data_IF_919182276885
#
_entry.id   IF_919182276885
#
_cell.length_a   1.000
_cell.length_b   1.000
_cell.length_c   1.000
_cell.angle_alpha   90.00
_cell.angle_beta   90.00
_cell.angle_gamma   90.00
#
_symmetry.space_group_name_H-M   'P 1'
#
loop_
_entity.id
_entity.type
_entity.pdbx_description
1 polymer ?
#
# COMPACT_ATOMS: atom_id res chain seq x y z
N UNK A 1 -31.76 -20.84 4.92
CA UNK A 1 -31.43 -19.54 5.65
C UNK A 1 -32.43 -19.19 6.44
N UNK A 2 -34.19 -18.62 6.79
CA UNK A 2 -34.56 -18.26 7.50
C UNK A 2 -34.22 -18.80 8.63
N UNK A 3 -34.17 -20.03 9.24
CA UNK A 3 -33.61 -20.80 10.76
C UNK A 3 -32.70 -20.01 11.01
N UNK A 4 -32.16 -20.12 10.60
CA UNK A 4 -30.27 -19.38 10.91
C UNK A 4 -30.64 -17.81 11.20
N UNK A 5 -30.93 -16.74 10.49
CA UNK A 5 -31.27 -15.69 10.15
C UNK A 5 -32.10 -15.66 11.65
N UNK A 6 -32.91 -16.26 12.05
CA UNK A 6 -33.73 -16.01 13.02
C UNK A 6 -32.78 -16.66 14.79
N UNK A 7 -32.03 -17.79 14.47
CA UNK A 7 -31.44 -18.04 15.58
C UNK A 7 -30.84 -17.82 15.71
N UNK A 8 -29.37 -17.04 15.45
CA UNK A 8 -28.80 -15.77 15.43
C UNK A 8 -28.82 -15.23 16.79
N UNK A 9 -29.90 -14.57 16.92
CA UNK A 9 -30.75 -13.95 17.86
C UNK A 9 -30.36 -14.78 19.65
N UNK A 10 -30.19 -15.93 19.32
CA UNK A 10 -30.17 -16.90 21.11
C UNK A 10 -29.11 -17.79 20.98
N UNK A 11 -28.57 -18.31 19.66
CA UNK A 11 -27.45 -19.24 19.75
C UNK A 11 -26.62 -18.90 19.02
N UNK A 12 -25.18 -19.08 20.07
CA UNK A 12 -24.00 -19.19 19.14
C UNK A 12 -23.83 -20.14 18.67
N UNK A 13 -23.56 -20.63 17.45
CA UNK A 13 -23.01 -21.51 16.45
C UNK A 13 -21.72 -21.69 16.28
N UNK A 14 -21.05 -23.52 15.85
CA UNK A 14 -19.93 -23.51 15.60
C UNK A 14 -20.28 -24.69 13.99
N UNK A 15 -20.25 -24.47 12.96
CA UNK A 15 -19.73 -25.11 11.95
C UNK A 15 -21.58 -25.53 11.79
N UNK A 16 -21.78 -27.12 12.12
CA UNK A 16 -23.13 -27.77 11.78
C UNK A 16 -24.04 -28.25 13.38
N UNK A 17 -23.15 -27.14 14.21
CA UNK A 17 -24.36 -27.26 15.73
C UNK A 17 -23.54 -25.90 16.41
N UNK A 18 -24.69 -25.69 17.26
CA UNK A 18 -24.76 -25.06 18.22
C UNK A 18 -23.55 -24.91 19.19
N UNK A 19 -22.42 -24.46 19.77
CA UNK A 19 -22.08 -24.19 20.77
C UNK A 19 -21.77 -25.19 21.84
N UNK A 20 -22.74 -25.42 22.29
CA UNK A 20 -23.86 -26.65 23.14
C UNK A 20 -24.03 -27.93 22.57
N UNK A 21 -23.04 -28.20 21.43
CA UNK A 21 -23.27 -29.20 20.69
C UNK A 21 -24.73 -29.85 20.27
N UNK A 22 -26.28 -28.77 20.15
CA UNK A 22 -26.87 -29.14 19.56
C UNK A 22 -26.63 -29.06 17.81
N UNK A 23 -27.15 -30.31 17.19
CA UNK A 23 -26.83 -29.88 15.63
C UNK A 23 -28.31 -29.41 14.91
N UNK A 24 -27.96 -28.82 13.92
CA UNK A 24 -29.04 -27.83 13.44
C UNK A 24 -29.91 -28.90 12.65
N UNK A 25 -31.18 -28.54 12.93
CA UNK A 25 -32.40 -29.02 12.46
C UNK A 25 -32.37 -29.58 11.42
N UNK A 26 -33.40 -31.31 11.02
CA UNK A 26 -33.53 -31.84 9.78
C UNK A 26 -32.24 -31.66 9.01
N UNK A 27 -31.36 -32.27 9.95
CA UNK A 27 -29.79 -32.44 9.07
C UNK A 27 -29.03 -31.39 8.47
N UNK A 28 -29.49 -30.22 8.18
CA UNK A 28 -29.14 -29.07 7.53
C UNK A 28 -27.44 -29.22 8.04
N UNK A 29 -26.81 -28.68 7.06
CA UNK A 29 -25.04 -28.52 6.65
C UNK A 29 -24.92 -27.19 6.01
N UNK A 30 -24.15 -26.46 6.49
CA UNK A 30 -23.47 -24.93 6.10
C UNK A 30 -22.25 -25.11 6.45
N UNK A 31 -21.25 -23.99 6.12
CA UNK A 31 -19.86 -23.91 6.77
C UNK A 31 -20.12 -22.42 6.97
N UNK A 32 -21.53 -21.91 7.16
CA UNK A 32 -21.48 -20.36 7.83
C UNK A 32 -20.69 -20.39 8.94
N UNK A 33 -20.95 -21.02 10.34
CA UNK A 33 -20.50 -20.93 11.27
C UNK A 33 -19.01 -21.23 11.36
N UNK A 34 -18.15 -22.26 10.43
CA UNK A 34 -16.84 -23.16 10.40
C UNK A 34 -15.91 -22.27 11.20
N UNK A 35 -15.65 -20.42 10.85
CA UNK A 35 -14.85 -20.06 11.45
C UNK A 35 -14.69 -18.82 12.57
N UNK A 36 -15.96 -19.52 12.81
CA UNK A 36 -16.33 -18.22 14.28
C UNK A 36 -15.37 -18.40 15.31
N UNK A 37 -14.85 -19.50 15.31
CA UNK A 37 -13.92 -19.79 16.90
C UNK A 37 -12.38 -19.48 16.38
N UNK A 38 -12.02 -18.88 15.25
CA UNK A 38 -10.79 -19.14 14.85
C UNK A 38 -9.69 -18.02 16.08
N UNK A 39 -10.40 -16.97 16.26
CA UNK A 39 -9.83 -15.59 17.02
C UNK A 39 -9.95 -15.85 18.74
N UNK A 40 -11.07 -17.00 18.62
CA UNK A 40 -11.42 -17.01 20.02
C UNK A 40 -12.79 -18.08 20.39
N UNK A 41 -13.24 -18.60 21.47
CA UNK A 41 -14.32 -18.63 21.19
C UNK A 41 -15.50 -17.84 21.73
N UNK A 42 -16.72 -17.50 20.99
CA UNK A 42 -17.97 -16.27 21.44
C UNK A 42 -18.58 -16.44 22.83
N UNK A 43 -17.86 -15.26 23.61
CA UNK A 43 -19.35 -15.31 24.57
C UNK A 43 -20.71 -15.05 24.80
N UNK A 44 -20.93 -14.19 23.77
CA UNK A 44 -22.08 -13.59 23.27
C UNK A 44 -22.76 -13.13 22.08
N UNK A 45 -24.15 -13.57 21.64
CA UNK A 45 -24.55 -13.78 20.38
C UNK A 45 -24.35 -12.47 19.90
N UNK A 46 -24.93 -12.63 18.38
CA UNK A 46 -24.80 -11.20 17.76
C UNK A 46 -26.20 -10.51 17.89
N UNK A 47 -27.14 -10.93 18.68
CA UNK A 47 -27.99 -10.27 19.31
C UNK A 47 -27.61 -9.35 20.44
N UNK A 48 -27.00 -9.82 21.29
CA UNK A 48 -26.54 -9.31 22.61
C UNK A 48 -25.29 -8.10 22.65
N UNK A 49 -24.95 -8.22 21.20
CA UNK A 49 -23.98 -7.16 20.22
C UNK A 49 -24.80 -6.14 19.29
N UNK A 50 -25.68 -6.40 19.20
CA UNK A 50 -26.47 -6.02 18.44
C UNK A 50 -26.58 -3.96 18.79
N UNK A 51 -27.45 -3.56 17.44
CA UNK A 51 -27.41 -1.84 17.21
C UNK A 51 -28.91 -1.89 17.85
N UNK A 52 -28.60 -0.87 18.93
CA UNK A 52 -30.34 0.24 19.21
C UNK A 52 -30.77 0.43 18.12
N UNK A 53 -30.22 1.17 16.69
CA UNK A 53 -30.96 1.33 15.79
C UNK A 53 -31.46 0.40 14.97
N UNK A 54 -31.11 -0.70 14.76
CA UNK A 54 -31.72 -2.15 14.17
C UNK A 54 -32.78 -2.56 15.15
N UNK A 55 -32.58 -3.06 16.11
CA UNK A 55 -32.93 -3.77 17.05
C UNK A 55 -34.40 -2.87 17.25
N UNK A 56 -34.76 -1.58 16.90
CA UNK A 56 -35.60 -0.32 17.52
C UNK A 56 -36.75 -0.44 16.38
N UNK A 57 -38.16 -0.76 17.55
CA UNK A 57 -39.12 -1.21 16.99
C UNK A 57 -39.42 -2.42 16.29
N UNK A 58 -38.47 -3.25 16.51
CA UNK A 58 -38.91 -4.89 16.24
C UNK A 58 -39.81 -4.88 17.63
N UNK A 59 -40.54 -6.44 17.27
CA UNK A 59 -41.59 -7.37 18.48
C UNK A 59 -40.42 -7.96 19.12
N UNK A 60 -41.24 -8.45 20.23
CA UNK A 60 -40.08 -9.20 21.63
C UNK A 60 -39.61 -10.76 21.02
N UNK A 61 -40.48 -10.74 19.44
CA UNK A 61 -40.62 -12.37 18.61
C UNK A 61 -39.24 -12.01 17.52
N UNK A 62 -39.17 -10.65 17.68
CA UNK A 62 -38.30 -10.86 16.05
C UNK A 62 -36.69 -9.50 16.47
N UNK A 63 -36.84 -9.42 17.67
CA UNK A 63 -35.00 -8.42 18.17
C UNK A 63 -34.38 -9.64 18.13
N UNK A 64 -33.20 -8.59 17.68
CA UNK A 64 -32.00 -9.49 17.36
C UNK A 64 -31.85 -10.54 16.49
N UNK A 65 -32.82 -11.06 15.46
CA UNK A 65 -33.24 -11.64 14.55
C UNK A 65 -32.47 -10.70 13.34
N UNK A 66 -32.02 -11.87 12.30
CA UNK A 66 -31.23 -11.27 10.74
C UNK A 66 -32.40 -11.25 10.09
N UNK A 67 -32.96 -10.23 8.77
CA UNK A 67 -34.25 -10.22 8.64
C UNK A 67 -34.18 -11.23 7.10
N UNK A 68 -35.01 -12.32 7.29
CA UNK A 68 -34.61 -13.68 5.96
C UNK A 68 -35.31 -12.77 4.68
N UNK A 69 -36.11 -11.57 5.06
CA UNK A 69 -36.41 -10.68 3.70
C UNK A 69 -35.53 -9.69 2.81
N UNK A 70 -34.10 -9.58 3.80
CA UNK A 70 -33.11 -8.79 3.32
C UNK A 70 -31.65 -9.44 3.24
N UNK A 71 -31.11 -9.22 2.50
CA UNK A 71 -30.30 -9.94 2.24
C UNK A 71 -29.09 -8.98 3.41
N UNK A 72 -29.41 -7.79 3.70
CA UNK A 72 -28.78 -6.82 4.85
C UNK A 72 -29.03 -6.15 5.22
N UNK A 73 -29.38 -6.81 6.76
CA UNK A 73 -30.71 -6.70 7.52
C UNK A 73 -30.04 -5.51 8.63
N UNK A 74 -28.96 -4.35 8.12
CA UNK A 74 -28.79 -3.12 9.05
C UNK A 74 -28.51 -2.07 8.38
N UNK A 75 -28.89 -2.50 7.03
CA UNK A 75 -28.37 -1.41 5.64
C UNK A 75 -27.23 -0.58 5.39
N UNK A 76 -26.10 -1.37 5.87
CA UNK A 76 -25.18 -1.14 6.01
C UNK A 76 -23.86 -0.89 4.99
N UNK A 77 -24.61 -2.33 3.71
CA UNK A 77 -23.93 -2.01 2.42
C UNK A 77 -22.90 -3.69 2.55
N UNK A 78 -23.06 -4.65 3.39
CA UNK A 78 -22.14 -5.49 3.49
C UNK A 78 -23.68 -6.61 3.53
N UNK A 79 -23.53 -8.41 3.28
CA UNK A 79 -24.57 -9.02 3.40
C UNK A 79 -24.52 -9.89 4.59
N UNK A 80 -25.73 -10.05 4.98
CA UNK A 80 -26.06 -10.82 6.91
C UNK A 80 -24.70 -12.20 6.65
N UNK A 81 -24.92 -12.56 5.71
CA UNK A 81 -24.21 -14.01 5.07
C UNK A 81 -22.46 -14.26 4.85
N UNK A 82 -22.30 -13.06 4.35
CA UNK A 82 -21.25 -13.00 4.27
C UNK A 82 -20.30 -12.11 5.83
N UNK A 83 -20.77 -11.22 6.66
CA UNK A 83 -20.64 -10.86 7.67
C UNK A 83 -20.67 -11.77 8.34
N UNK A 84 -21.39 -13.11 8.90
CA UNK A 84 -21.42 -14.05 9.69
C UNK A 84 -20.25 -14.71 9.26
N UNK A 85 -19.98 -15.51 7.76
CA UNK A 85 -18.75 -16.35 7.61
C UNK A 85 -17.28 -15.95 8.15
N UNK A 86 -17.25 -14.14 8.00
CA UNK A 86 -16.35 -13.80 8.16
C UNK A 86 -15.79 -12.89 9.73
N UNK A 87 -17.17 -13.12 10.33
CA UNK A 87 -17.37 -12.50 11.64
C UNK A 87 -16.11 -13.58 12.69
N UNK A 88 -15.37 -13.13 13.85
CA UNK A 88 -14.61 -13.60 14.77
C UNK A 88 -15.12 -12.69 16.39
N UNK A 89 -14.39 -13.61 16.90
CA UNK A 89 -14.70 -13.18 18.32
C UNK A 89 -13.21 -12.57 18.68
N UNK A 90 -13.29 -11.43 18.47
CA UNK A 90 -11.89 -9.98 18.68
C UNK A 90 -12.47 -10.31 20.94
N UNK A 91 -11.31 -11.19 21.40
CA UNK A 91 -11.13 -11.63 22.45
C UNK A 91 -11.01 -9.94 23.37
N UNK A 92 -9.75 -9.28 22.80
CA UNK A 92 -9.29 -7.63 23.51
C UNK A 92 -10.81 -7.42 23.78
N UNK A 93 -11.72 -6.84 22.37
CA UNK A 93 -12.49 -5.69 22.51
C UNK A 93 -14.02 -6.25 23.06
N UNK A 94 -13.87 -7.69 23.38
CA UNK A 94 -14.98 -8.50 24.05
C UNK A 94 -16.28 -7.97 22.95
N UNK A 95 -16.18 -8.09 21.52
CA UNK A 95 -16.64 -7.83 20.74
C UNK A 95 -17.13 -8.86 19.02
N UNK A 96 -17.88 -8.62 18.60
CA UNK A 96 -17.52 -9.60 17.21
C UNK A 96 -17.03 -8.48 16.17
N UNK A 97 -15.87 -8.55 15.56
CA UNK A 97 -15.41 -8.25 13.94
C UNK A 97 -16.42 -7.79 13.06
N UNK A 98 -17.32 -8.44 12.91
CA UNK A 98 -18.74 -8.49 12.11
C UNK A 98 -19.78 -8.68 12.67
N UNK A 99 -20.52 -8.10 12.36
CA UNK A 99 -22.25 -8.16 13.34
C UNK A 99 -23.50 -7.89 12.39
N UNK A 100 -24.10 -8.44 11.62
CA UNK A 100 -25.55 -8.50 10.69
C UNK A 100 -26.64 -7.28 11.42
N UNK A 101 -26.11 -6.75 12.30
CA UNK A 101 -26.92 -6.46 13.91
C UNK A 101 -26.63 -5.36 13.83
N UNK A 102 -25.50 -4.99 13.32
CA UNK A 102 -24.89 -3.42 13.71
C UNK A 102 -23.92 -2.50 12.98
N UNK A 103 -24.74 -1.81 11.85
CA UNK A 103 -24.43 -1.25 10.56
C UNK A 103 -23.27 -0.14 11.05
N UNK A 104 -22.67 -0.35 12.43
CA UNK A 104 -21.60 0.53 12.36
C UNK A 104 -20.05 -0.07 11.91
N UNK A 105 -20.49 -1.34 12.58
CA UNK A 105 -18.94 -2.09 12.31
C UNK A 105 -18.17 -2.21 10.57
N UNK A 106 -19.39 -1.92 9.48
CA UNK A 106 -18.47 -1.23 7.97
C UNK A 106 -17.20 -0.44 8.23
N UNK A 107 -17.30 0.49 9.35
CA UNK A 107 -16.49 1.64 9.19
C UNK A 107 -15.24 0.92 10.05
N UNK A 108 -15.42 -0.32 10.56
CA UNK A 108 -14.26 -0.76 11.24
C UNK A 108 -13.56 -1.53 10.34
N UNK A 109 -12.40 -1.53 11.01
CA UNK A 109 -10.83 -2.12 10.18
C UNK A 109 -10.34 -3.52 11.15
N UNK A 110 -10.92 -4.43 10.95
CA UNK A 110 -10.85 -5.52 12.16
C UNK A 110 -9.58 -6.36 12.16
N UNK A 111 -8.54 -6.36 11.04
CA UNK A 111 -7.23 -6.65 11.15
C UNK A 111 -6.15 -5.40 11.16
N UNK A 112 -6.61 -3.77 11.16
CA UNK A 112 -6.18 -2.86 11.18
C UNK A 112 -4.47 -2.80 10.44
N UNK A 113 -5.86 -3.58 9.49
CA UNK A 113 -4.33 -3.14 7.44
C UNK A 113 -4.95 -1.59 7.08
N UNK A 114 -5.59 -0.78 7.37
CA UNK A 114 -6.13 0.61 6.95
C UNK A 114 -7.21 0.21 5.91
N UNK A 115 -7.92 -1.18 5.73
CA UNK A 115 -9.52 -1.04 4.62
C UNK A 115 -10.14 -1.13 5.72
N UNK A 116 -11.58 -0.95 5.71
CA UNK A 116 -12.47 -0.90 6.38
C UNK A 116 -13.25 -2.49 5.49
N UNK A 117 -14.09 -3.08 6.72
CA UNK A 117 -15.14 -3.55 6.67
C UNK A 117 -15.59 -3.98 5.00
N UNK A 118 -16.56 -2.73 5.19
CA UNK A 118 -17.13 -2.26 3.98
C UNK A 118 -16.09 -1.97 2.22
N UNK A 119 -15.13 -1.46 2.73
CA UNK A 119 -14.20 -1.67 1.08
C UNK A 119 -13.56 -3.24 0.86
N UNK A 120 -13.58 -4.12 2.07
CA UNK A 120 -13.68 -5.50 1.53
C UNK A 120 -14.53 -6.16 0.85
N UNK A 121 -15.76 -6.03 1.56
CA UNK A 121 -16.81 -6.97 0.75
C UNK A 121 -17.11 -6.37 -0.83
N UNK A 122 -16.87 -4.82 -0.77
CA UNK A 122 -17.44 -4.49 -1.94
C UNK A 122 -15.90 -4.16 -3.20
N UNK A 123 -14.50 -4.68 -2.59
CA UNK A 123 -14.07 -5.49 -3.86
C UNK A 123 -14.65 -6.47 -4.64
N UNK A 124 -15.87 -6.68 -4.83
CA UNK A 124 -16.37 -7.91 -5.07
C UNK A 124 -16.91 -7.58 -6.42
N UNK A 125 -16.95 -7.97 -7.61
CA UNK A 125 -17.10 -8.01 -8.75
C UNK A 125 -19.00 -7.47 -8.97
N UNK A 126 -19.55 -5.99 -9.23
CA UNK A 126 -20.45 -5.57 -9.32
C UNK A 126 -21.45 -6.81 -9.20
N UNK A 127 -21.33 -7.88 -10.23
CA UNK A 127 -22.24 -8.65 -10.78
C UNK A 127 -22.48 -9.51 -9.86
N UNK A 128 -21.73 -9.78 -8.97
CA UNK A 128 -21.75 -11.01 -7.54
C UNK A 128 -22.19 -10.06 -6.41
N UNK A 129 -22.28 -8.96 -6.39
CA UNK A 129 -22.66 -8.18 -5.13
C UNK A 129 -24.14 -8.15 -4.77
N UNK A 130 -24.50 -8.48 -3.78
CA UNK A 130 -25.60 -9.06 -2.94
C UNK A 130 -26.45 -7.38 -2.55
N UNK A 131 -25.55 -6.56 -1.68
CA UNK A 131 -25.94 -5.49 -1.72
C UNK A 131 -25.94 -4.42 -2.71
N UNK A 132 -25.07 -3.32 -3.10
CA UNK A 132 -25.47 -2.28 -4.28
C UNK A 132 -24.30 -2.65 -4.71
N UNK A 133 -24.69 -3.17 -6.30
CA UNK A 133 -24.08 -3.09 -7.63
C UNK A 133 -22.87 -2.08 -8.06
N UNK A 134 -23.51 -0.53 -7.70
CA UNK A 134 -23.31 0.74 -7.90
C UNK A 134 -21.82 1.40 -7.67
N UNK A 135 -21.52 0.74 -6.33
CA UNK A 135 -20.81 0.84 -4.96
C UNK A 135 -19.40 0.12 -5.06
N UNK A 136 -18.33 -0.08 -5.56
CA UNK A 136 -17.41 -1.11 -5.47
C UNK A 136 -16.35 -0.48 -5.01
N UNK A 137 -15.60 -0.78 -4.78
CA UNK A 137 -13.79 -0.48 -4.14
C UNK A 137 -12.94 -0.42 -5.48
N UNK A 138 -11.96 0.10 -5.88
CA UNK A 138 -11.48 1.26 -5.44
C UNK A 138 -11.99 2.70 -5.72
N UNK A 139 -13.15 2.47 -6.79
CA UNK A 139 -13.89 3.89 -7.15
C UNK A 139 -14.52 4.56 -5.73
N UNK A 140 -15.30 3.84 -5.03
CA UNK A 140 -15.71 3.66 -4.02
C UNK A 140 -14.87 3.96 -2.68
N UNK A 141 -14.84 4.32 -2.05
CA UNK A 141 -13.97 4.75 -0.64
C UNK A 141 -14.59 5.06 0.72
N UNK A 142 -13.87 4.64 1.74
CA UNK A 142 -14.45 5.50 2.85
C UNK A 142 -13.63 6.44 3.34
N UNK A 143 -14.63 7.53 3.57
CA UNK A 143 -13.27 8.90 4.34
C UNK A 143 -14.21 9.52 5.39
N UNK A 144 -13.66 10.57 5.81
CA UNK A 144 -14.01 10.98 7.10
C UNK A 144 -14.15 12.73 6.62
N UNK A 145 -15.42 13.02 6.82
CA UNK A 145 -16.23 14.58 7.02
C UNK A 145 -16.47 15.26 8.25
N UNK A 146 -15.53 15.99 8.30
CA UNK A 146 -15.36 16.39 10.03
C UNK A 146 -14.81 15.48 10.71
N UNK A 147 -16.15 14.52 11.63
CA UNK A 147 -15.43 13.60 12.67
C UNK A 147 -16.76 12.27 12.22
N UNK A 148 -17.66 12.86 10.77
CA UNK A 148 -18.44 11.59 10.33
C UNK A 148 -17.56 10.39 9.42
N UNK A 149 -17.95 9.54 9.16
CA UNK A 149 -17.65 8.52 8.10
C UNK A 149 -18.72 8.72 7.04
N UNK A 150 -18.39 8.62 5.34
CA UNK A 150 -18.75 8.89 4.82
C UNK A 150 -18.54 7.73 3.57
N UNK A 151 -18.73 7.75 2.71
CA UNK A 151 -18.30 6.59 1.30
C UNK A 151 -18.45 8.24 -0.09
N UNK A 152 -17.42 8.23 -0.45
CA UNK A 152 -17.10 9.07 -1.17
C UNK A 152 -16.14 8.26 -2.66
N UNK A 153 -17.32 8.77 -3.91
CA UNK A 153 -16.23 8.26 -5.10
C UNK A 153 -14.92 9.05 -5.19
N UNK A 154 -14.37 8.26 -6.13
CA UNK A 154 -12.68 8.73 -6.17
C UNK A 154 -12.96 9.54 -7.81
N UNK A 155 -12.75 11.31 -7.35
CA UNK A 155 -12.71 12.06 -8.07
C UNK A 155 -11.60 11.90 -9.42
N UNK A 156 -11.94 11.87 -10.54
CA UNK A 156 -11.55 11.51 -11.85
C UNK A 156 -10.64 10.35 -12.39
N UNK A 157 -10.98 9.49 -11.74
CA UNK A 157 -10.90 7.70 -11.93
C UNK A 157 -11.55 7.51 -13.59
N UNK A 158 -10.87 6.90 -14.26
CA UNK A 158 -11.38 6.56 -15.81
C UNK A 158 -12.75 5.59 -15.87
N UNK A 159 -12.93 4.73 -14.84
CA UNK A 159 -12.91 3.67 -14.60
C UNK A 159 -14.33 2.99 -13.53
N UNK A 160 -14.91 2.18 -14.13
CA UNK A 160 -15.81 1.41 -12.64
C UNK A 160 -15.75 0.29 -12.52
N UNK A 161 -14.58 -0.10 -12.83
CA UNK A 161 -14.30 -1.60 -12.42
C UNK A 161 -13.79 -2.09 -11.34
N UNK A 162 -14.40 -2.94 -10.25
CA UNK A 162 -13.70 -2.74 -9.16
C UNK A 162 -12.65 -3.74 -9.16
N UNK A 163 -11.94 -4.42 -8.05
CA UNK A 163 -11.16 -5.32 -7.67
C UNK A 163 -11.60 -6.79 -8.19
N UNK A 164 -12.32 -7.34 -7.73
CA UNK A 164 -13.40 -8.53 -8.51
C UNK A 164 -13.67 -8.65 -9.88
N UNK A 165 -13.54 -7.24 -10.48
CA UNK A 165 -13.92 -7.66 -11.78
C UNK A 165 -12.66 -8.73 -13.14
N UNK A 166 -11.36 -8.32 -12.22
CA UNK A 166 -10.11 -8.71 -12.60
C UNK A 166 -9.51 -10.56 -12.07
N UNK A 167 -10.55 -11.08 -10.83
CA UNK A 167 -10.47 -12.51 -11.01
C UNK A 167 -10.74 -13.45 -11.86
N UNK A 168 -9.86 -14.41 -12.17
CA UNK A 168 -9.67 -15.54 -13.14
C UNK A 168 -10.66 -16.38 -12.01
N UNK A 169 -11.11 -17.55 -11.82
CA UNK A 169 -11.45 -18.60 -11.57
C UNK A 169 -10.25 -19.15 -10.51
N UNK A 170 -9.01 -19.62 -11.33
CA UNK A 170 -8.10 -19.79 -10.18
C UNK A 170 -7.75 -18.69 -8.93
N UNK A 171 -7.43 -17.74 -9.41
CA UNK A 171 -7.97 -16.67 -7.88
C UNK A 171 -8.63 -16.63 -7.03
N UNK A 172 -9.86 -16.96 -7.63
CA UNK A 172 -11.48 -16.69 -6.59
C UNK A 172 -11.18 -18.07 -6.30
N UNK A 173 -10.63 -19.50 -6.31
CA UNK A 173 -10.44 -20.36 -5.42
C UNK A 173 -9.54 -20.42 -4.42
N UNK A 174 -8.44 -19.52 -4.58
CA UNK A 174 -7.37 -18.58 -3.71
C UNK A 174 -8.25 -17.76 -2.65
N UNK A 175 -8.41 -16.89 -3.20
CA UNK A 175 -8.72 -15.43 -2.39
C UNK A 175 -10.43 -15.73 -2.08
N UNK A 176 -11.31 -15.79 -2.91
CA UNK A 176 -12.35 -15.82 -2.87
C UNK A 176 -13.11 -14.81 -4.20
N UNK A 177 -13.75 -14.50 -3.57
CA UNK A 177 -14.45 -12.97 -4.33
C UNK A 177 -14.52 -11.84 -3.95
N UNK A 178 -14.09 -11.47 -2.53
CA UNK A 178 -13.86 -10.52 -1.32
C UNK A 178 -12.79 -10.85 -0.50
N UNK A 179 -12.77 -9.50 -0.28
CA UNK A 179 -11.12 -9.20 0.55
C UNK A 179 -11.67 -9.97 2.16
N UNK A 180 -10.74 -10.18 2.75
CA UNK A 180 -10.81 -11.30 4.47
C UNK A 180 -10.82 -10.47 5.33
N UNK A 181 -11.73 -9.68 6.29
CA UNK A 181 -11.49 -8.92 7.58
C UNK A 181 -10.26 -9.15 8.50
N UNK A 182 -10.39 -10.51 8.48
CA UNK A 182 -9.68 -10.45 9.71
C UNK A 182 -7.99 -11.50 9.15
N UNK A 183 -7.50 -10.92 7.86
CA UNK A 183 -6.20 -11.24 7.39
C UNK A 183 -5.64 -10.12 6.26
N UNK A 184 -4.74 -9.55 6.92
CA UNK A 184 -4.20 -8.40 6.14
C UNK A 184 -3.63 -8.05 5.09
N UNK A 185 -3.29 -9.54 4.84
CA UNK A 185 -2.95 -9.75 3.08
C UNK A 185 -3.71 -10.87 2.54
N UNK A 186 -4.66 -10.68 1.91
CA UNK A 186 -5.95 -11.73 1.74
C UNK A 186 -5.20 -12.21 0.49
N UNK A 187 -4.35 -12.24 -0.52
CA UNK A 187 -3.64 -12.89 -1.39
C UNK A 187 -2.33 -13.56 -1.67
N UNK A 188 -2.14 -12.79 -0.23
CA UNK A 188 -0.36 -13.66 0.20
C UNK A 188 0.44 -13.40 -0.22
N UNK A 189 0.67 -12.50 -1.42
CA UNK A 189 1.84 -11.81 -1.94
C UNK A 189 2.99 -10.76 -1.30
N UNK A 190 2.29 -10.43 0.29
CA UNK A 190 3.30 -9.33 0.95
C UNK A 190 3.06 -7.84 0.92
N UNK A 191 2.09 -6.96 0.27
CA UNK A 191 1.40 -6.18 0.35
C UNK A 191 0.08 -6.28 1.12
N UNK A 192 0.01 -5.24 2.19
CA UNK A 192 -1.43 -5.20 2.80
C UNK A 192 -2.83 -4.82 2.13
N UNK A 193 -3.76 -5.04 1.96
CA UNK A 193 -5.04 -4.83 1.55
C UNK A 193 -5.52 -3.73 1.64
N UNK A 194 -5.37 -3.08 2.47
CA UNK A 194 -5.79 -1.35 2.96
C UNK A 194 -4.22 -0.79 2.47
N UNK A 195 -3.28 -0.87 1.78
CA UNK A 195 -2.00 -0.43 1.90
C UNK A 195 -2.30 -0.50 0.14
N UNK A 196 -2.52 -1.27 -0.53
CA UNK A 196 -2.74 -1.49 -1.85
C UNK A 196 -3.95 -0.83 -2.62
N UNK A 197 -5.22 -0.99 -1.81
CA UNK A 197 -6.32 0.04 -2.05
C UNK A 197 -6.11 1.44 -2.00
N UNK A 198 -4.95 2.45 -0.81
CA UNK A 198 -4.52 3.71 -0.59
C UNK A 198 -3.73 3.73 -1.92
N UNK A 199 -2.95 2.93 -2.50
CA UNK A 199 -1.98 3.66 -3.56
C UNK A 199 -2.11 3.35 -4.64
N UNK A 200 -3.40 2.09 -5.05
CA UNK A 200 -3.21 1.54 -6.26
C UNK A 200 -3.70 2.57 -7.02
N UNK A 201 -3.44 2.80 -8.36
CA UNK A 201 -3.52 3.47 -9.60
C UNK A 201 -4.15 2.68 -11.17
N UNK A 202 -5.26 3.25 -11.88
CA UNK A 202 -5.28 3.23 -12.97
C UNK A 202 -4.16 2.59 -14.14
N UNK A 203 -3.73 1.69 -14.76
CA UNK A 203 -2.99 1.57 -15.65
C UNK A 203 -3.83 1.47 -16.92
N UNK A 204 -3.26 2.72 -17.79
CA UNK A 204 -4.29 2.57 -18.78
C UNK A 204 -4.35 1.55 -20.10
N UNK A 205 -2.49 1.63 -20.44
CA UNK A 205 -2.17 0.27 -21.26
C UNK A 205 -2.58 -1.17 -20.54
N UNK A 206 -1.91 -1.06 -19.62
CA UNK A 206 -2.92 -2.84 -19.04
C UNK A 206 -4.11 -2.82 -19.03
N UNK A 207 -5.35 -1.55 -18.99
CA UNK A 207 -6.20 -1.98 -18.50
C UNK A 207 -6.80 -2.10 -17.36
N UNK A 208 -6.16 -2.21 -15.93
CA UNK A 208 -6.27 -2.87 -15.05
C UNK A 208 -5.19 -1.94 -14.02
N UNK A 209 -5.77 -2.24 -12.08
CA UNK A 209 -5.27 -1.59 -11.37
C UNK A 209 -3.44 -1.54 -11.28
N UNK A 210 -2.88 -1.18 -10.67
CA UNK A 210 -1.74 -1.79 -10.24
C UNK A 210 -1.30 -2.18 -9.30
N UNK A 211 -2.49 -2.23 -8.18
CA UNK A 211 -2.48 -3.00 -6.97
C UNK A 211 -3.92 -3.83 -6.58
N UNK A 212 -4.14 -4.36 -6.59
CA UNK A 212 -5.44 -5.35 -6.26
C UNK A 212 -5.36 -6.30 -5.22
N UNK A 213 -5.96 -6.13 -4.15
CA UNK A 213 -5.38 -7.47 -2.65
C UNK A 213 -6.37 -8.71 -2.91
N UNK A 214 -6.81 -8.57 -4.10
CA UNK A 214 -6.96 -10.23 -4.36
C UNK A 214 -6.59 -11.11 -5.69
N UNK A 215 -5.18 -10.17 -6.11
CA UNK A 215 -4.41 -10.51 -7.30
C UNK A 215 -2.99 -10.72 -6.94
N UNK A 216 -2.38 -11.51 -6.40
CA UNK A 216 -0.94 -11.93 -5.85
C UNK A 216 -0.48 -11.29 -7.30
N UNK A 217 1.01 -10.27 -6.75
CA UNK A 217 2.11 -10.44 -7.74
C UNK A 217 1.76 -9.67 -8.78
N UNK A 218 0.87 -8.47 -8.39
CA UNK A 218 0.37 -7.35 -9.54
C UNK A 218 1.26 -6.08 -9.18
N UNK A 219 2.17 -6.16 -7.80
CA UNK A 219 3.05 -4.84 -7.64
C UNK A 219 4.35 -4.50 -8.79
N UNK A 220 4.21 -4.70 -9.36
CA UNK A 220 5.12 -4.69 -10.98
C UNK A 220 4.98 -3.48 -11.64
N UNK A 221 4.06 -2.74 -11.70
CA UNK A 221 3.79 -1.16 -12.08
C UNK A 221 4.89 -0.31 -11.35
N UNK A 222 5.86 0.49 -12.14
CA UNK A 222 6.53 1.93 -11.72
C UNK A 222 5.29 2.76 -12.00
N UNK A 223 4.40 3.26 -11.07
CA UNK A 223 3.32 3.79 -11.51
C UNK A 223 3.43 5.55 -11.13
N UNK A 224 4.92 6.07 -10.86
CA UNK A 224 5.31 7.46 -10.73
C UNK A 224 6.67 7.55 -11.64
N UNK A 225 6.73 6.43 -12.29
CA UNK A 225 8.12 6.08 -13.52
C UNK A 225 9.22 6.76 -12.79
N UNK A 226 9.17 6.63 -11.34
CA UNK A 226 10.97 7.11 -10.64
C UNK A 226 11.86 5.84 -10.72
N UNK A 227 11.86 4.28 -11.54
CA UNK A 227 12.28 3.38 -11.38
C UNK A 227 12.57 2.33 -10.33
N UNK A 228 11.33 2.59 -9.30
CA UNK A 228 11.21 1.16 -8.51
C UNK A 228 9.66 1.01 -9.32
N UNK A 229 9.24 -0.44 -8.54
CA UNK A 229 8.00 -1.01 -8.86
C UNK A 229 7.62 -1.08 -7.29
N UNK A 230 6.35 -0.88 -7.12
CA UNK A 230 5.53 -0.42 -6.21
C UNK A 230 5.57 -1.56 -5.20
N UNK A 231 5.73 -3.13 -5.59
CA UNK A 231 6.36 -3.84 -4.36
C UNK A 231 7.80 -3.78 -3.76
N UNK A 232 8.51 -2.83 -4.86
CA UNK A 232 10.10 -2.62 -4.23
C UNK A 232 9.81 -1.55 -3.25
N UNK A 233 9.26 -0.51 -3.31
CA UNK A 233 8.65 0.48 -2.51
C UNK A 233 8.22 0.07 -0.82
N UNK A 234 7.34 -1.01 -1.30
CA UNK A 234 6.72 -1.61 -0.02
C UNK A 234 7.39 -2.33 0.71
N UNK A 235 8.76 -2.72 0.30
CA UNK A 235 9.45 -3.79 0.57
C UNK A 235 10.60 -2.62 1.76
N UNK A 236 11.09 -1.71 1.10
CA UNK A 236 12.05 -0.82 1.73
C UNK A 236 11.48 -0.63 3.30
N UNK A 237 10.36 -0.91 3.67
CA UNK A 237 9.77 -0.86 5.25
C UNK A 237 10.49 -2.25 6.08
N UNK A 238 10.68 -3.23 5.46
CA UNK A 238 11.01 -5.08 5.74
C UNK A 238 12.10 -5.26 5.44
N UNK A 239 12.69 -4.44 4.29
CA UNK A 239 14.37 -5.55 3.82
C UNK A 239 15.12 -4.26 3.24
N UNK A 240 16.68 -4.86 3.64
CA UNK A 240 17.80 -4.07 3.03
C UNK A 240 17.65 -3.54 1.93
N UNK A 241 17.76 -2.41 0.97
CA UNK A 241 17.76 -2.16 -0.29
C UNK A 241 18.39 -3.68 -0.98
N UNK A 242 17.93 -4.05 -1.91
CA UNK A 242 18.48 -5.35 -3.15
C UNK A 242 18.99 -4.68 -4.54
N UNK A 243 20.06 -3.63 -4.81
CA UNK A 243 20.34 -2.82 -5.35
C UNK A 243 21.49 -3.91 -6.43
N UNK A 244 21.52 -4.20 -5.98
CA UNK A 244 23.06 -5.57 -6.77
C UNK A 244 24.12 -5.64 -5.98
N UNK A 245 24.35 -4.74 -4.59
CA UNK A 245 25.43 -4.65 -4.00
C UNK A 245 25.51 -5.35 -2.68
N UNK A 246 26.69 -5.61 -2.48
CA UNK A 246 26.54 -6.50 -1.23
C UNK A 246 26.60 -5.29 0.05
N UNK A 247 25.85 -5.54 1.20
CA UNK A 247 25.17 -4.82 2.48
C UNK A 247 25.53 -5.58 3.95
N UNK A 248 25.95 -5.28 4.36
CA UNK A 248 26.49 -6.05 6.06
C UNK A 248 24.64 -6.39 6.54
N UNK A 249 24.79 -7.98 6.85
CA UNK A 249 23.38 -8.26 7.25
C UNK A 249 22.65 -7.79 8.46
N UNK A 250 23.62 -7.23 8.93
CA UNK A 250 23.44 -6.16 10.30
C UNK A 250 23.34 -4.44 10.10
N UNK A 251 23.16 -3.69 8.22
CA UNK A 251 23.05 -2.71 8.55
C UNK A 251 21.51 -2.37 8.47
N UNK A 252 21.08 -1.15 9.59
CA UNK A 252 20.05 -0.87 9.36
C UNK A 252 18.83 -0.60 8.28
N UNK A 253 17.89 -0.96 8.60
CA UNK A 253 17.00 -0.59 7.58
C UNK A 253 16.97 0.96 7.15
N UNK A 254 16.23 1.24 5.57
CA UNK A 254 16.79 2.94 5.48
C UNK A 254 15.71 3.60 6.75
N UNK A 255 14.40 3.41 7.25
CA UNK A 255 14.20 3.99 7.93
C UNK A 255 14.37 4.34 9.20
N UNK A 256 15.38 3.21 9.46
CA UNK A 256 16.43 3.21 10.64
C UNK A 256 17.12 4.18 11.24
N UNK A 257 18.21 4.42 9.75
CA UNK A 257 18.82 5.32 9.61
C UNK A 257 18.18 6.54 9.47
N UNK A 258 17.42 6.42 8.95
CA UNK A 258 16.05 8.14 9.17
C UNK A 258 15.74 8.72 10.34
N UNK A 259 15.75 7.43 11.62
CA UNK A 259 15.35 8.00 12.81
C UNK A 259 16.10 8.36 13.35
N UNK A 260 17.65 7.56 13.13
CA UNK A 260 18.93 8.13 13.97
C UNK A 260 19.30 9.78 12.68
N UNK A 261 19.33 9.83 11.69
CA UNK A 261 19.98 10.65 11.00
C UNK A 261 18.88 11.94 10.94
N UNK A 262 17.75 11.67 11.12
CA UNK A 262 16.78 12.82 11.18
C UNK A 262 15.42 12.35 11.88
N UNK A 263 15.09 12.52 12.90
CA UNK A 263 14.26 12.03 14.25
C UNK A 263 12.59 12.77 13.63
N UNK A 264 12.92 13.96 13.00
CA UNK A 264 11.97 14.36 12.76
C UNK A 264 11.06 14.50 11.52
N UNK A 265 11.36 14.28 10.72
CA UNK A 265 11.13 14.05 9.67
C UNK A 265 10.14 12.70 8.90
N UNK A 266 10.20 11.66 10.28
CA UNK A 266 9.30 10.79 9.58
C UNK A 266 8.09 10.48 10.05
N UNK A 267 7.77 11.57 11.17
CA UNK A 267 5.93 12.17 10.97
C UNK A 267 5.79 12.85 10.04
N UNK A 268 6.47 13.48 9.23
CA UNK A 268 6.40 14.70 8.38
C UNK A 268 5.98 13.98 7.06
N UNK A 269 7.28 12.94 6.69
CA UNK A 269 6.68 12.01 5.54
C UNK A 269 5.43 11.14 5.31
N UNK A 270 4.70 10.65 6.69
CA UNK A 270 3.85 9.88 6.67
C UNK A 270 2.55 10.50 6.66
N UNK A 271 2.62 12.03 6.93
CA UNK A 271 1.39 12.85 6.75
C UNK A 271 1.60 13.14 5.91
N UNK A 272 2.83 13.56 4.56
CA UNK A 272 2.76 13.87 3.29
C UNK A 272 2.14 12.96 2.10
N UNK A 273 2.06 11.77 2.96
CA UNK A 273 1.80 10.28 2.43
C UNK A 273 0.13 10.55 2.50
N UNK A 274 -0.08 10.47 3.33
CA UNK A 274 -1.64 10.66 3.77
C UNK A 274 -2.47 11.66 2.86
N UNK A 275 -1.70 12.76 2.82
CA UNK A 275 -2.49 13.56 2.51
C UNK A 275 -2.46 13.61 1.05
N UNK A 276 -1.91 13.38 0.48
CA UNK A 276 -1.04 13.40 -1.24
C UNK A 276 -2.09 12.96 -1.61
N UNK A 277 -3.33 11.27 -0.77
CA UNK A 277 -4.14 10.71 -1.64
C UNK A 277 -5.37 11.31 -1.40
N UNK A 278 -5.70 12.64 -1.78
CA UNK A 278 -6.46 13.63 -1.06
C UNK A 278 -7.69 12.85 -0.13
N UNK A 279 -8.78 12.75 -0.29
CA UNK A 279 -9.52 12.17 0.54
C UNK A 279 -9.69 10.98 1.03
N UNK A 280 -8.67 9.97 0.54
CA UNK A 280 -8.42 8.97 0.55
C UNK A 280 -7.74 8.59 2.02
N UNK A 281 -7.15 9.09 2.00
CA UNK A 281 -5.35 9.04 2.94
C UNK A 281 -6.32 9.54 4.87
N UNK A 282 -7.86 10.27 4.21
CA UNK A 282 -8.05 11.13 5.73
C UNK A 282 -8.64 9.99 6.59
N UNK A 283 -9.11 9.14 6.37
CA UNK A 283 -9.65 7.90 6.75
C UNK A 283 -8.12 7.91 8.15
N UNK A 284 -7.31 7.03 7.68
CA UNK A 284 -6.04 6.84 8.45
C UNK A 284 -4.78 8.14 9.30
N UNK A 285 -5.46 9.55 9.06
CA UNK A 285 -5.31 10.25 9.64
C UNK A 285 -5.42 10.06 11.21
N UNK A 286 -6.58 9.25 11.52
CA UNK A 286 -7.03 8.88 12.87
C UNK A 286 -5.91 7.64 13.58
N UNK A 287 -5.55 6.85 13.03
CA UNK A 287 -4.03 5.58 13.23
C UNK A 287 -2.97 6.45 13.36
N UNK A 288 -2.85 7.45 12.30
CA UNK A 288 -1.54 8.18 12.46
C UNK A 288 -1.87 9.13 13.85
N UNK A 289 -2.33 9.76 14.08
CA UNK A 289 -2.62 10.52 15.40
C UNK A 289 -2.21 9.84 16.58
N UNK A 290 -3.33 8.42 16.62
CA UNK A 290 -2.84 7.42 17.56
C UNK A 290 -1.50 7.22 18.15
N UNK A 291 -0.96 7.17 17.03
CA UNK A 291 0.42 6.90 16.95
C UNK A 291 1.62 8.02 17.17
N UNK A 292 1.26 8.80 16.93
CA UNK A 292 2.26 10.50 17.61
C UNK A 292 1.50 10.68 18.83
N UNK A 293 0.44 10.14 19.57
CA UNK A 293 0.22 10.68 20.79
C UNK A 293 0.93 8.91 21.87
N UNK A 294 1.71 7.79 21.15
CA UNK A 294 2.51 7.20 21.69
C UNK A 294 1.81 5.47 21.14
N UNK A 295 0.49 5.54 20.94
CA UNK A 295 0.00 3.97 20.79
C UNK A 295 0.89 3.39 19.66
N UNK A 296 0.83 2.19 19.35
CA UNK A 296 1.80 1.22 18.97
C UNK A 296 1.57 1.45 17.68
N UNK A 297 2.42 1.57 16.39
CA UNK A 297 1.34 1.71 15.04
C UNK A 297 0.97 0.30 14.96
N UNK A 298 -0.08 0.41 13.87
CA UNK A 298 -1.00 -0.83 13.25
C UNK A 298 -0.17 -1.68 12.13
N UNK A 299 -0.37 -2.46 11.75
CA UNK A 299 -0.11 -2.82 10.17
C UNK A 299 0.12 -1.97 9.33
N UNK A 300 -0.88 -1.33 9.04
CA UNK A 300 -0.92 -0.26 8.19
C UNK A 300 0.50 0.84 8.50
N UNK A 301 -0.08 1.40 9.45
CA UNK A 301 1.28 2.50 9.92
C UNK A 301 2.17 2.09 9.74
N UNK A 302 2.43 0.81 10.21
CA UNK A 302 4.09 0.23 10.50
C UNK A 302 5.24 0.38 9.15
N UNK A 303 4.24 -0.30 7.71
CA UNK A 303 4.50 -0.22 6.50
C UNK A 303 4.44 1.41 6.07
N UNK A 304 3.61 2.26 6.53
CA UNK A 304 4.09 3.81 5.88
C UNK A 304 5.05 4.54 6.23
N UNK A 305 5.22 3.67 7.73
CA UNK A 305 6.77 4.29 8.29
C UNK A 305 7.86 4.05 7.67
N UNK A 306 7.56 3.21 6.94
CA UNK A 306 9.09 2.74 6.37
C UNK A 306 9.20 2.32 4.64
N UNK A 307 8.20 2.63 4.09
CA UNK A 307 8.48 2.46 2.53
C UNK A 307 8.30 4.09 1.80
N UNK A 308 8.39 3.69 0.41
CA UNK A 308 8.57 4.76 -0.21
C UNK A 308 6.85 5.21 -0.89
N UNK A 309 6.73 6.33 -1.56
CA UNK A 309 5.57 6.87 -2.05
C UNK A 309 5.05 6.27 -3.50
N UNK A 310 4.51 5.33 -3.85
CA UNK A 310 4.75 4.34 -5.34
C UNK A 310 3.79 5.00 -5.96
N UNK A 311 3.37 6.41 -5.69
CA UNK A 311 2.71 7.07 -6.46
C UNK A 311 3.43 8.89 -6.33
N UNK A 312 4.22 9.24 -5.60
CA UNK A 312 5.37 10.23 -5.64
C UNK A 312 6.53 9.77 -6.08
N UNK A 313 7.58 10.59 -7.06
CA UNK A 313 8.85 9.97 -7.59
C UNK A 313 9.34 10.43 -6.57
N UNK A 314 9.67 11.05 -5.65
CA UNK A 314 10.10 11.64 -4.79
C UNK A 314 9.45 11.88 -3.07
N UNK A 315 9.40 10.93 -2.14
CA UNK A 315 9.02 10.73 -1.35
C UNK A 315 9.17 11.79 -0.25
N UNK A 316 10.69 12.02 0.22
CA UNK A 316 11.05 12.73 1.10
C UNK A 316 10.73 14.47 0.82
N UNK A 317 11.36 14.31 -0.62
CA UNK A 317 10.83 15.65 -1.34
C UNK A 317 12.40 16.62 -1.21
N UNK A 318 13.39 15.86 -1.07
CA UNK A 318 14.56 16.41 -1.29
C UNK A 318 15.01 17.12 -3.01
N UNK A 319 14.16 16.45 -3.64
CA UNK A 319 14.51 16.74 -5.14
C UNK A 319 15.00 15.62 -6.21
N UNK A 320 15.53 14.29 -5.37
CA UNK A 320 16.06 13.30 -6.21
C UNK A 320 14.68 12.07 -5.86
N UNK A 321 15.12 11.21 -6.90
CA UNK A 321 13.68 10.08 -7.12
C UNK A 321 14.37 9.44 -6.08
N UNK A 322 12.81 8.55 -5.61
CA UNK A 322 13.58 7.28 -4.37
C UNK A 322 14.19 6.44 -5.18
N UNK A 323 13.70 5.36 -6.64
CA UNK A 323 14.65 5.25 -7.36
C UNK A 323 15.95 4.98 -7.60
N UNK A 324 16.23 6.55 -7.70
CA UNK A 324 17.82 6.99 -8.07
C UNK A 324 18.40 6.48 -6.82
N UNK A 325 17.95 7.04 -5.50
CA UNK A 325 18.38 6.59 -3.93
C UNK A 325 18.51 5.38 -3.81
N UNK A 326 17.35 4.46 -3.78
CA UNK A 326 17.30 2.86 -3.41
C UNK A 326 18.27 2.41 -4.69
N UNK A 327 18.81 2.56 -5.88
CA UNK A 327 19.74 1.76 -6.28
C UNK A 327 20.80 2.60 -6.23
N UNK A 328 20.96 3.52 -5.89
CA UNK A 328 22.64 4.30 -5.88
C UNK A 328 23.11 3.87 -4.44
N UNK A 329 22.05 3.79 -3.68
CA UNK A 329 22.78 3.93 -2.35
C UNK A 329 23.66 2.40 -1.60
N UNK A 330 24.53 2.86 -0.63
CA UNK A 330 25.28 2.09 -0.37
C UNK A 330 25.56 2.31 0.97
N UNK A 331 25.63 0.95 2.49
CA UNK A 331 26.16 1.24 3.81
C UNK A 331 27.83 1.58 4.14
N UNK A 332 27.35 2.96 4.29
CA UNK A 332 29.04 3.52 4.86
C UNK A 332 29.53 3.09 6.54
N UNK A 333 29.85 2.06 6.23
CA UNK A 333 30.22 1.50 8.19
C UNK A 333 31.42 2.45 8.80
N UNK A 334 32.26 3.64 8.30
CA UNK A 334 32.77 4.08 8.62
C UNK A 334 31.68 5.52 9.40
N UNK A 335 30.94 6.17 8.55
CA UNK A 335 30.07 6.73 8.94
C UNK A 335 29.04 6.43 9.78
N UNK A 336 28.28 5.51 9.37
CA UNK A 336 27.10 4.23 10.34
C UNK A 336 26.01 5.03 9.62
N UNK A 337 25.48 4.73 8.58
CA UNK A 337 24.84 5.66 7.29
C UNK A 337 24.45 4.90 6.52
N UNK A 338 23.72 5.26 5.46
CA UNK A 338 23.31 4.76 4.30
C UNK A 338 23.90 6.21 3.11
N UNK A 339 24.19 6.12 2.32
CA UNK A 339 24.83 7.06 1.76
C UNK A 339 23.99 8.21 1.04
N UNK A 340 22.73 7.89 0.30
CA UNK A 340 21.60 8.63 -0.10
C UNK A 340 20.37 7.03 0.70
N UNK A 341 19.29 8.01 0.88
CA UNK A 341 18.09 7.59 1.02
C UNK A 341 16.82 7.79 1.46
N UNK A 342 15.86 7.62 0.56
CA UNK A 342 14.40 8.10 -0.32
C UNK A 342 13.69 8.48 0.95
N UNK A 343 14.09 8.41 2.12
CA UNK A 343 13.13 8.63 3.40
C UNK A 343 14.20 9.93 4.41
N UNK A 344 14.88 10.42 3.82
CA UNK A 344 15.92 11.60 4.73
C UNK A 344 16.17 12.53 3.65
N UNK A 345 15.58 13.83 4.07
CA UNK A 345 15.93 15.15 2.95
C UNK A 345 17.44 15.54 3.33
N UNK A 346 18.17 15.30 4.01
CA UNK A 346 19.37 15.82 4.61
C UNK A 346 20.52 15.32 3.95
N UNK A 347 20.18 14.23 3.41
CA UNK A 347 21.79 13.87 2.51
C UNK A 347 21.50 14.78 1.13
N UNK A 348 20.60 14.97 0.71
CA UNK A 348 21.26 16.13 -0.27
C UNK A 348 22.98 16.82 -0.47
N UNK A 349 23.36 16.93 0.90
CA UNK A 349 24.77 17.95 0.77
C UNK A 349 25.76 17.07 0.77
N UNK A 350 25.66 15.77 0.85
CA UNK A 350 26.71 14.83 1.29
C UNK A 350 27.60 14.58 0.01
N UNK A 351 28.72 14.49 0.01
CA UNK A 351 29.81 14.00 -0.99
C UNK A 351 29.97 12.43 -0.62
N UNK A 352 29.11 11.30 -0.89
CA UNK A 352 28.82 10.28 -0.42
C UNK A 352 30.28 9.58 -0.88
N UNK A 353 30.16 9.41 -1.97
CA UNK A 353 31.98 8.89 -2.40
C UNK A 353 33.24 9.66 -2.59
N UNK A 354 32.83 10.94 -2.38
CA UNK A 354 34.58 11.94 -1.88
C UNK A 354 35.04 12.03 -3.17
N UNK A 355 34.48 12.40 -3.98
CA UNK A 355 35.03 12.56 -5.90
C UNK A 355 34.96 13.91 -6.13
N UNK A 356 34.57 15.06 -4.80
CA UNK A 356 35.06 16.54 -5.10
C UNK A 356 36.27 17.36 -5.82
N UNK A 357 36.41 18.11 -6.16
CA UNK A 357 37.39 18.99 -7.06
C UNK A 357 38.13 20.07 -6.75
N UNK A 358 39.17 20.01 -5.76
CA UNK A 358 39.58 21.31 -5.18
C UNK A 358 39.61 22.19 -6.72
N UNK A 359 39.02 22.80 -7.14
CA UNK A 359 39.42 23.99 -8.40
C UNK A 359 40.11 24.75 -8.23
N UNK A 360 40.32 25.54 -7.12
CA UNK A 360 40.87 26.41 -7.09
C UNK A 360 42.69 26.37 -7.19
N UNK A 361 42.62 25.19 -5.79
CA UNK A 361 43.94 24.96 -5.81
C UNK A 361 44.36 25.46 -4.62
N UNK A 362 43.96 25.52 -3.28
CA UNK A 362 43.97 26.07 -2.28
C UNK A 362 44.06 24.99 -1.12
N UNK A 363 44.02 23.51 -1.33
CA UNK A 363 44.39 22.47 -0.92
C UNK A 363 42.50 22.47 0.66
N UNK A 364 41.38 23.27 -0.10
CA UNK A 364 40.36 22.74 0.74
C UNK A 364 39.12 22.65 0.07
N UNK A 365 38.18 21.98 0.01
CA UNK A 365 36.70 21.76 -0.95
C UNK A 365 36.10 22.37 -0.09
N UNK A 366 35.76 23.47 -0.80
CA UNK A 366 34.66 24.55 -0.28
C UNK A 366 33.29 24.13 -1.07
N UNK A 367 32.47 24.99 -0.38
CA UNK A 367 31.00 25.36 -0.95
C UNK A 367 30.82 24.78 -2.33
N UNK A 368 31.24 25.54 -2.99
CA UNK A 368 31.18 25.57 -4.60
C UNK A 368 32.17 24.55 -5.41
N UNK A 369 32.92 23.77 -4.38
CA UNK A 369 33.42 22.47 -5.31
C UNK A 369 32.81 21.25 -4.51
N UNK A 370 32.29 21.23 -3.57
CA UNK A 370 31.65 19.99 -3.32
C UNK A 370 30.77 19.62 -4.52
N UNK A 371 30.62 18.45 -5.26
CA UNK A 371 30.04 17.53 -5.64
C UNK A 371 29.15 17.09 -5.41
N UNK A 372 27.96 16.96 -3.94
CA UNK A 372 27.06 16.32 -3.30
C UNK A 372 26.19 16.06 -4.10
N UNK A 373 25.62 14.77 -3.59
CA UNK A 373 24.28 13.41 -3.68
C UNK A 373 23.46 14.37 -4.94
N UNK A 374 23.41 15.33 -4.52
CA UNK A 374 21.59 16.29 -5.54
C UNK A 374 22.53 16.46 -6.73
N UNK A 375 24.43 17.30 -6.62
CA UNK A 375 24.48 17.72 -7.61
C UNK A 375 24.94 16.88 -8.61
N UNK A 376 25.05 15.34 -8.31
CA UNK A 376 25.31 14.04 -9.31
C UNK A 376 24.12 13.57 -9.98
N UNK A 377 23.02 13.34 -9.00
CA UNK A 377 21.77 13.53 -9.48
C UNK A 377 21.24 14.63 -10.50
N UNK A 378 21.08 16.11 -10.23
CA UNK A 378 21.04 16.82 -10.85
C UNK A 378 21.96 16.83 -12.32
N UNK A 379 23.37 16.72 -12.43
CA UNK A 379 24.47 16.51 -13.44
C UNK A 379 23.64 15.99 -14.68
N UNK A 380 22.51 14.71 -14.62
CA UNK A 380 22.02 13.95 -15.35
C UNK A 380 21.06 14.90 -16.46
N UNK A 381 20.84 16.31 -16.17
CA UNK A 381 20.28 16.87 -16.77
C UNK A 381 20.82 18.23 -17.21
N UNK A 382 21.45 18.88 -16.07
CA UNK A 382 22.26 20.45 -16.59
C UNK A 382 23.58 19.79 -16.23
N UNK A 383 24.27 19.03 -16.07
CA UNK A 383 26.24 18.42 -16.23
C UNK A 383 26.40 19.92 -15.20
N UNK A 384 26.99 20.85 -15.26
CA UNK A 384 27.42 21.78 -14.77
C UNK A 384 26.39 22.88 -14.16
N UNK A 385 25.82 22.33 -12.89
CA UNK A 385 24.73 23.21 -12.61
C UNK A 385 24.26 24.71 -12.83
N UNK A 386 25.73 25.34 -12.51
CA UNK A 386 25.84 26.75 -12.25
C UNK A 386 25.83 27.16 -13.79
N UNK A 387 25.93 26.79 -14.93
CA UNK A 387 25.61 26.91 -16.66
C UNK A 387 24.33 26.52 -16.84
N UNK A 388 23.34 25.93 -15.94
CA UNK A 388 22.01 25.53 -16.39
C UNK A 388 21.30 26.50 -17.33
N UNK A 389 21.12 27.29 -16.99
CA UNK A 389 20.65 29.20 -17.83
C UNK A 389 21.49 29.10 -19.56
N UNK A 390 22.46 28.55 -19.51
CA UNK A 390 23.21 28.55 -20.95
C UNK A 390 22.53 27.97 -22.02
N UNK A 391 21.61 26.74 -21.74
CA UNK A 391 21.26 25.84 -22.44
C UNK A 391 19.76 26.87 -23.15
N UNK A 392 19.69 27.05 -24.57
CA UNK A 392 18.98 27.36 -25.06
C UNK A 392 17.45 27.44 -25.18
N UNK A 393 16.69 28.28 -24.43
CA UNK A 393 15.18 27.84 -24.35
C UNK A 393 14.49 26.80 -25.04
N UNK A 394 14.84 27.09 -26.37
CA UNK A 394 13.84 26.50 -27.39
C UNK A 394 14.42 24.94 -27.78
N UNK A 395 15.61 24.35 -27.04
CA UNK A 395 16.02 23.05 -26.84
C UNK A 395 15.18 22.53 -25.86
N UNK A 396 14.88 22.87 -25.31
CA UNK A 396 14.36 22.29 -23.38
C UNK A 396 15.07 22.05 -22.35
N UNK A 397 15.15 20.81 -21.97
CA UNK A 397 16.22 20.16 -21.00
C UNK A 397 16.09 18.63 -21.74
N UNK A 398 17.58 18.53 -22.06
CA UNK A 398 17.93 17.17 -22.56
C UNK A 398 18.82 17.13 -21.48
N UNK A 399 18.30 14.98 -21.03
CA UNK A 399 18.88 14.13 -20.22
C UNK A 399 20.21 13.72 -20.54
N UNK A 400 21.20 13.83 -20.11
CA UNK A 400 22.77 13.22 -20.54
C UNK A 400 22.49 11.92 -20.72
N UNK A 401 21.33 11.10 -20.77
CA UNK A 401 21.65 9.87 -21.13
C UNK A 401 20.74 9.57 -22.75
N UNK A 402 19.50 10.75 -23.08
CA UNK A 402 18.75 11.17 -24.00
C UNK A 402 20.46 11.97 -25.37
N UNK A 403 21.12 12.90 -24.22
CA UNK A 403 22.02 13.54 -25.67
C UNK A 403 22.94 12.28 -26.33
N UNK A 404 23.49 11.06 -25.25
CA UNK A 404 24.46 9.85 -25.49
C UNK A 404 23.82 9.28 -26.44
N UNK A 405 22.36 8.95 -26.07
CA UNK A 405 21.87 8.02 -27.43
C UNK A 405 21.98 8.74 -28.96
N UNK A 406 21.28 9.90 -28.63
CA UNK A 406 21.63 11.16 -29.76
C UNK A 406 22.61 10.60 -30.72
N UNK A 407 23.71 11.10 -29.90
CA UNK A 407 25.33 11.01 -30.62
C UNK A 407 25.22 9.63 -31.06
N UNK A 408 24.90 8.64 -30.42
CA UNK A 408 25.18 6.90 -30.70
C UNK A 408 24.53 7.04 -32.00
N UNK A 409 23.16 7.44 -32.43
CA UNK A 409 22.27 7.50 -33.27
C UNK A 409 23.18 8.04 -34.79
N UNK A 410 23.40 9.49 -34.67
CA UNK A 410 23.63 10.20 -35.32
C UNK A 410 25.48 9.80 -35.27
N UNK A 411 26.38 9.77 -35.02
CA UNK A 411 27.77 9.27 -35.29
C UNK A 411 27.90 7.87 -35.65
N UNK A 412 27.05 6.76 -35.23
CA UNK A 412 27.68 5.24 -35.23
C UNK A 412 26.21 4.81 -36.48
N UNK A 413 25.24 5.83 -36.51
CA UNK A 413 24.04 5.18 -37.27
C UNK A 413 23.13 4.29 -36.61
N UNK A 414 23.30 4.31 -35.45
CA UNK A 414 22.62 3.44 -34.61
C UNK A 414 20.97 3.66 -34.59
N UNK A 415 20.10 2.32 -34.28
CA UNK A 415 18.86 2.67 -34.02
C UNK A 415 18.65 2.81 -32.39
N UNK A 416 17.47 3.56 -32.09
CA UNK A 416 17.19 3.74 -30.54
C UNK A 416 17.49 2.62 -29.56
N UNK A 417 17.04 1.45 -30.22
CA UNK A 417 17.66 -0.39 -28.77
C UNK A 417 19.14 0.08 -29.34
N UNK A 418 19.87 -0.52 -30.18
CA UNK A 418 21.60 -0.08 -30.75
C UNK A 418 22.13 1.02 -29.33
N UNK A 419 20.91 2.34 -29.35
CA UNK A 419 21.83 3.37 -29.02
C UNK A 419 21.25 2.87 -27.25
N UNK A 420 20.64 2.36 -26.97
CA UNK A 420 20.05 2.37 -25.45
C UNK A 420 21.09 1.23 -25.17
N UNK A 421 21.69 0.01 -25.81
CA UNK A 421 22.14 -0.90 -25.49
C UNK A 421 23.97 -0.57 -25.35
N UNK A 422 23.79 0.62 -26.57
CA UNK A 422 25.06 0.81 -26.47
C UNK A 422 25.77 1.81 -24.83
N UNK A 423 25.22 2.57 -24.59
CA UNK A 423 24.43 3.34 -23.22
C UNK A 423 24.74 2.65 -21.86
N UNK A 424 24.09 1.38 -21.44
CA UNK A 424 24.02 0.13 -20.89
C UNK A 424 25.31 -0.49 -20.85
N UNK A 425 25.90 -0.49 -22.23
CA UNK A 425 27.40 -0.96 -21.83
C UNK A 425 28.64 -0.32 -21.57
N UNK A 426 28.48 1.07 -22.11
CA UNK A 426 29.28 1.68 -21.20
C UNK A 426 29.15 2.37 -19.41
N UNK A 427 28.00 2.15 -19.10
CA UNK A 427 27.46 2.18 -17.85
C UNK A 427 28.39 0.95 -17.16
N UNK A 428 28.16 -0.10 -17.69
CA UNK A 428 28.62 -1.36 -17.18
C UNK A 428 30.25 -1.76 -17.06
N UNK A 429 30.82 -1.20 -18.29
CA UNK A 429 32.40 -0.62 -18.15
C UNK A 429 32.85 0.30 -17.39
N UNK A 430 32.41 0.66 -16.08
CA UNK A 430 32.99 1.77 -15.21
C UNK A 430 33.28 0.63 -14.10
N UNK A 431 32.95 -0.36 -14.01
CA UNK A 431 33.30 -1.39 -12.70
C UNK A 431 32.26 -2.64 -12.55
N UNK A 432 32.59 -3.42 -11.52
CA UNK A 432 32.44 -4.58 -11.18
C UNK A 432 30.64 -4.45 -10.60
N UNK A 433 30.63 -3.51 -9.81
CA UNK A 433 29.14 -2.64 -9.61
C UNK A 433 28.20 -1.78 -10.19
N UNK A 434 28.35 -1.08 -10.94
CA UNK A 434 28.05 -1.12 -12.47
C UNK A 434 27.46 -2.33 -12.58
N UNK A 435 27.75 -3.82 -13.31
CA UNK A 435 27.34 -4.75 -13.64
C UNK A 435 26.18 -4.93 -12.67
N UNK A 436 27.28 -5.47 -11.98
CA UNK A 436 25.91 -6.16 -10.29
C UNK A 436 24.77 -5.65 -10.42
N UNK A 437 25.17 -4.41 -10.03
CA UNK A 437 23.79 -3.33 -10.34
C UNK A 437 22.22 -3.17 -11.38
N UNK A 438 23.51 -3.73 -12.46
CA UNK A 438 22.41 -3.63 -13.95
C UNK A 438 21.89 -4.53 -14.07
N UNK A 439 22.60 -5.80 -13.62
CA UNK A 439 22.08 -7.19 -13.59
C UNK A 439 20.96 -7.75 -12.46
N UNK A 440 21.30 -6.78 -11.46
CA UNK A 440 19.87 -6.80 -10.42
C UNK A 440 18.97 -6.14 -11.54
N UNK A 441 19.03 -5.13 -11.30
CA UNK A 441 17.84 -3.72 -12.10
C UNK A 441 16.85 -4.76 -13.37
N UNK A 442 17.57 -5.04 -14.49
CA UNK A 442 17.27 -6.00 -15.22
C UNK A 442 16.41 -7.49 -15.00
N UNK A 443 16.71 -7.91 -13.34
CA UNK A 443 16.09 -8.97 -13.17
C UNK A 443 14.81 -9.20 -12.34
N UNK A 444 14.37 -7.48 -12.23
CA UNK A 444 12.81 -7.31 -11.50
C UNK A 444 12.30 -7.09 -12.92
#
# INVERSE_FOLDING_TARGET
MNYLEYHVRTDLFNGNSTLDGVPLPSNFTTRLFDNIGDLGAPDDTFADRASGSVTAGLSTYSVGAADPLSADTDDDGMPDGWEIWFARWNLLDDAWTLNPLDSTDRWQDADDDGMTNWEEYNVVSPMHSETDSNRSSPQWFVTTIGTAFALQQWPGIPTTASFGDFLTQNQTNLTGLTADPNNVDTDGDGMLDGVELLFTAWNVSAGTWTLNPLVAGDGDFDGDEDGLIDRQEFAIAAEQPDNGMDHPSDAPLLHEDGDLQQPTEKAQRVFNILISKETRGKRLLADFNAWQQGEPPNAFIEVVLGMSDPTIPDTDGDGMYDGFEYWFTSWDLDQNRWSINPLIDGDVNLDSDGDSFDCNGDGEIDANETFSNLREWESRTWGKFLNRNTVPASLGIIDFGEDAMAAYQEELGFNPIQAQQALYQDFIKKGQSSVDRMDMINSV
#
